data_IF_771190602873
#
_entry.id   IF_771190602873
#
_cell.length_a   1.000
_cell.length_b   1.000
_cell.length_c   1.000
_cell.angle_alpha   90.00
_cell.angle_beta   90.00
_cell.angle_gamma   90.00
#
_symmetry.space_group_name_H-M   'P 1'
#
loop_
_entity.id
_entity.type
_entity.pdbx_description
1 polymer ?
#
# COMPACT_ATOMS: atom_id res chain seq x y z
N UNK A 1 11.25 15.52 -15.28
CA UNK A 1 12.82 15.92 -15.03
C UNK A 1 12.81 15.43 -13.99
N UNK A 2 14.20 14.91 -13.91
CA UNK A 2 14.75 14.11 -12.13
C UNK A 2 14.69 14.75 -11.75
N UNK A 3 14.66 14.41 -10.48
CA UNK A 3 14.26 16.01 -9.26
C UNK A 3 15.98 15.41 -8.69
N UNK A 4 15.93 16.79 -7.93
CA UNK A 4 17.46 17.09 -7.13
C UNK A 4 17.44 16.71 -5.91
N UNK A 5 18.30 16.08 -4.92
CA UNK A 5 18.43 15.82 -3.76
C UNK A 5 17.61 17.21 -3.13
N UNK A 6 17.72 18.40 -3.14
CA UNK A 6 17.19 19.56 -2.41
C UNK A 6 15.81 19.37 -2.63
N UNK A 7 14.73 18.87 -3.39
CA UNK A 7 13.84 18.87 -3.70
C UNK A 7 12.84 18.01 -2.64
N UNK A 8 13.84 16.74 -1.87
CA UNK A 8 13.20 15.68 -0.95
C UNK A 8 12.55 16.20 0.21
N UNK A 9 13.18 17.28 0.79
CA UNK A 9 13.03 18.07 2.12
C UNK A 9 11.03 18.96 1.73
N UNK A 10 11.13 19.49 0.93
CA UNK A 10 9.71 20.22 0.48
C UNK A 10 8.60 18.62 0.30
N UNK A 11 9.05 17.56 -0.48
CA UNK A 11 7.70 16.74 -0.55
C UNK A 11 7.88 16.14 0.93
N UNK A 12 8.40 15.43 1.49
CA UNK A 12 8.88 15.10 3.34
C UNK A 12 8.02 16.03 3.94
N UNK A 13 7.94 16.85 3.63
CA UNK A 13 7.41 18.10 4.92
C UNK A 13 5.30 18.40 4.38
N UNK A 14 5.49 18.17 2.91
CA UNK A 14 3.90 18.35 2.43
C UNK A 14 3.27 17.41 2.54
N UNK A 15 3.60 15.83 2.23
CA UNK A 15 3.43 14.31 2.88
C UNK A 15 2.45 14.25 4.03
N UNK A 16 3.88 14.53 5.06
CA UNK A 16 3.21 14.66 6.40
C UNK A 16 2.80 15.71 7.33
N UNK A 17 2.17 16.71 6.06
CA UNK A 17 1.26 17.74 7.13
C UNK A 17 0.72 17.27 8.07
N UNK A 18 0.47 17.44 9.41
CA UNK A 18 -0.94 16.85 10.34
C UNK A 18 -2.04 17.36 10.38
N UNK A 19 -3.03 16.16 10.59
CA UNK A 19 -3.71 16.63 10.37
C UNK A 19 -5.07 16.79 8.52
N UNK A 20 -4.10 17.13 7.64
CA UNK A 20 -4.53 16.89 6.65
C UNK A 20 -4.69 16.39 5.89
N UNK A 21 -5.66 15.89 5.09
CA UNK A 21 -6.42 14.99 4.48
C UNK A 21 -5.69 14.46 3.41
N UNK A 22 -5.33 13.52 2.45
CA UNK A 22 -4.58 13.06 1.58
C UNK A 22 -4.55 13.96 0.04
N UNK A 23 -6.14 13.77 0.08
CA UNK A 23 -6.81 14.75 -1.19
C UNK A 23 -5.94 15.94 -0.51
N UNK A 24 -6.16 16.78 0.43
CA UNK A 24 -5.87 17.94 0.24
C UNK A 24 -4.64 18.33 0.11
N UNK A 25 -3.70 17.51 0.66
CA UNK A 25 -2.66 17.69 0.30
C UNK A 25 -1.57 17.16 -1.25
N UNK A 26 -2.59 16.43 -1.75
CA UNK A 26 -2.27 16.39 -3.25
C UNK A 26 -2.62 17.47 -3.82
N UNK A 27 -4.01 18.01 -4.09
CA UNK A 27 -4.28 19.12 -4.32
C UNK A 27 -3.48 20.49 -4.13
N UNK A 28 -3.07 20.48 -2.81
CA UNK A 28 -1.81 21.62 -2.93
C UNK A 28 -0.68 21.11 -3.88
N UNK A 29 -0.17 20.01 -3.63
CA UNK A 29 1.15 19.77 -4.26
C UNK A 29 0.89 19.96 -5.58
N UNK A 30 -0.22 19.26 -6.67
CA UNK A 30 -0.40 19.61 -7.72
C UNK A 30 -0.31 21.12 -7.94
N UNK A 31 -1.54 22.12 -7.30
CA UNK A 31 -1.52 23.79 -7.47
C UNK A 31 -0.31 24.18 -7.56
N UNK A 32 1.06 23.94 -6.96
CA UNK A 32 2.05 24.71 -6.77
C UNK A 32 3.04 23.83 -7.97
N UNK A 33 2.72 22.38 -8.59
CA UNK A 33 3.24 22.10 -9.59
C UNK A 33 2.97 22.82 -11.03
N UNK A 34 1.79 22.89 -10.70
CA UNK A 34 1.05 23.34 -12.16
C UNK A 34 0.98 24.87 -12.47
N UNK A 35 1.24 25.41 -11.33
CA UNK A 35 1.61 26.89 -11.23
C UNK A 35 2.73 26.81 -11.67
N UNK A 36 3.76 26.26 -12.04
CA UNK A 36 5.07 26.22 -11.87
C UNK A 36 6.16 26.68 -11.14
N UNK A 37 5.48 26.85 -10.22
CA UNK A 37 6.30 27.45 -8.65
C UNK A 37 7.52 26.68 -7.69
N UNK A 38 8.53 26.91 -7.95
CA UNK A 38 9.52 25.93 -7.70
C UNK A 38 9.26 26.29 -6.28
N UNK A 39 9.32 24.79 -5.61
CA UNK A 39 9.07 24.36 -3.90
C UNK A 39 9.52 25.12 -3.07
N UNK A 40 11.26 25.37 -3.43
CA UNK A 40 11.97 26.52 -2.46
C UNK A 40 11.65 28.03 -2.45
N UNK A 41 10.84 28.36 -3.76
CA UNK A 41 9.87 29.57 -3.58
C UNK A 41 9.03 29.71 -2.54
N UNK A 42 7.77 28.47 -2.73
CA UNK A 42 6.57 28.36 -2.14
C UNK A 42 6.80 28.47 -0.65
N UNK A 43 7.99 27.93 -0.45
CA UNK A 43 8.37 27.85 0.99
C UNK A 43 8.98 28.92 1.65
N UNK A 44 9.93 29.71 0.54
CA UNK A 44 10.30 30.75 0.65
C UNK A 44 9.98 32.49 1.05
N UNK A 45 8.98 31.89 0.22
CA UNK A 45 7.37 32.97 0.25
C UNK A 45 6.50 33.66 1.35
N UNK A 46 6.24 34.87 1.95
CA UNK A 46 4.90 34.63 2.96
C UNK A 46 3.87 34.29 2.60
N UNK A 47 3.85 32.86 3.05
CA UNK A 47 2.21 31.85 3.14
C UNK A 47 0.87 32.87 3.31
N UNK A 48 1.37 33.69 4.11
CA UNK A 48 0.09 34.45 4.31
C UNK A 48 -0.68 35.18 3.27
N UNK A 49 0.13 35.64 2.45
CA UNK A 49 -0.26 36.26 0.82
C UNK A 49 -0.43 35.53 -0.35
N UNK A 50 0.15 34.38 0.23
CA UNK A 50 -0.37 33.06 -0.82
C UNK A 50 -1.39 32.40 -0.99
N UNK A 51 -2.31 32.67 0.66
CA UNK A 51 -3.61 32.26 1.02
C UNK A 51 -4.78 32.37 -0.49
N UNK A 52 -4.72 33.06 -0.97
CA UNK A 52 -5.97 33.07 -1.79
C UNK A 52 -5.62 32.50 -3.21
N UNK A 53 -4.22 32.50 -3.63
CA UNK A 53 -4.03 31.99 -4.76
C UNK A 53 -4.12 30.29 -5.05
N UNK A 54 -3.32 29.76 -3.62
CA UNK A 54 -3.72 28.54 -3.56
C UNK A 54 -4.75 27.53 -2.52
N UNK A 55 -6.53 29.07 -2.47
CA UNK A 55 -6.60 28.70 -1.78
C UNK A 55 -6.94 28.31 -0.07
N UNK A 56 -5.82 28.68 0.78
CA UNK A 56 -5.98 28.02 1.58
C UNK A 56 -6.15 29.09 2.45
N UNK A 57 -6.81 28.39 3.69
CA UNK A 57 -7.11 29.07 4.89
C UNK A 57 -6.48 29.60 5.99
N UNK A 58 -6.66 30.09 6.71
CA UNK A 58 -5.98 30.96 7.91
C UNK A 58 -4.69 29.68 8.64
N UNK A 59 -5.48 28.86 9.29
CA UNK A 59 -5.32 27.54 9.91
C UNK A 59 -4.28 26.58 8.96
N UNK A 60 -4.67 26.42 7.31
CA UNK A 60 -3.84 25.98 7.14
C UNK A 60 -2.60 26.69 6.21
N UNK A 61 -2.65 27.93 6.48
CA UNK A 61 -1.35 28.66 6.05
C UNK A 61 -0.58 28.61 7.64
N UNK A 62 -0.89 28.55 8.35
CA UNK A 62 -0.64 28.19 9.59
C UNK A 62 0.31 26.88 9.98
N UNK A 63 -0.71 26.10 9.33
CA UNK A 63 0.25 24.63 9.77
C UNK A 63 1.45 24.54 8.42
N UNK A 64 1.52 24.79 7.73
CA UNK A 64 2.52 25.21 6.47
C UNK A 64 3.66 25.96 7.07
N UNK A 65 3.40 26.62 7.42
CA UNK A 65 4.59 27.83 8.46
C UNK A 65 4.86 27.06 9.38
N UNK A 66 4.17 26.54 10.19
CA UNK A 66 4.85 25.51 11.06
C UNK A 66 5.81 24.17 10.44
N UNK A 67 5.75 23.28 9.59
CA UNK A 67 6.02 22.62 9.17
C UNK A 67 7.66 23.13 8.27
N UNK A 68 7.37 24.11 7.95
CA UNK A 68 8.92 25.11 7.18
C UNK A 68 10.20 24.41 7.79
N UNK A 69 9.10 24.78 9.84
CA UNK A 69 10.65 24.30 10.57
C UNK A 69 11.24 22.95 10.85
N UNK A 70 10.74 21.93 10.05
CA UNK A 70 10.97 20.91 9.68
C UNK A 70 11.95 20.63 8.59
N UNK A 71 12.23 21.84 7.74
CA UNK A 71 12.92 21.90 6.55
C UNK A 71 13.94 20.86 6.61
N UNK A 72 14.98 21.49 7.30
CA UNK A 72 16.25 21.20 7.51
C UNK A 72 16.37 20.27 8.31
N UNK A 73 15.82 19.40 9.36
CA UNK A 73 15.78 18.12 9.70
C UNK A 73 15.29 17.25 8.56
N UNK A 74 14.51 17.76 7.70
CA UNK A 74 13.81 16.73 6.69
C UNK A 74 14.92 16.40 5.69
N UNK A 75 15.90 17.75 5.38
CA UNK A 75 17.00 17.42 4.79
C UNK A 75 17.84 16.42 4.84
N UNK A 76 18.70 16.94 6.14
CA UNK A 76 19.20 15.55 6.57
C UNK A 76 18.73 14.07 6.73
N UNK A 77 17.32 14.38 7.08
CA UNK A 77 16.79 12.73 7.08
C UNK A 77 16.72 12.50 5.91
N UNK A 78 16.46 12.93 4.82
CA UNK A 78 16.55 12.64 3.35
C UNK A 78 17.89 11.79 2.98
N UNK A 79 18.87 12.92 3.27
CA UNK A 79 20.25 12.60 2.77
C UNK A 79 20.30 10.92 3.47
N UNK A 80 20.06 11.29 4.76
CA UNK A 80 20.06 9.93 5.52
C UNK A 80 19.29 8.36 4.53
N UNK A 81 18.16 8.79 4.45
CA UNK A 81 17.48 7.51 3.90
C UNK A 81 18.45 7.36 2.74
N UNK A 82 18.30 8.38 1.52
CA UNK A 82 19.19 8.09 0.78
C UNK A 82 20.64 7.43 0.47
N UNK A 83 21.65 7.93 1.92
CA UNK A 83 22.66 6.92 1.93
C UNK A 83 22.60 5.12 2.44
N UNK A 84 21.40 5.18 2.93
CA UNK A 84 21.55 3.58 3.51
C UNK A 84 20.08 3.08 2.21
N UNK A 85 20.30 3.33 0.84
CA UNK A 85 19.80 2.81 -0.35
C UNK A 85 18.17 2.77 -0.26
N UNK A 86 17.97 4.07 0.70
CA UNK A 86 16.26 4.16 0.48
C UNK A 86 15.62 5.29 -0.42
N UNK A 87 14.63 4.29 -1.30
CA UNK A 87 14.66 6.09 -2.59
C UNK A 87 13.20 6.35 -2.14
N UNK A 88 13.17 7.57 -2.40
CA UNK A 88 11.67 8.52 -2.14
C UNK A 88 11.14 8.77 -3.51
N UNK A 89 9.91 8.33 -3.87
CA UNK A 89 9.37 8.25 -4.41
C UNK A 89 8.10 8.93 -4.64
N UNK A 90 8.07 10.76 -5.01
CA UNK A 90 6.61 11.55 -4.90
C UNK A 90 5.71 11.11 -6.17
N UNK A 91 4.49 11.59 -5.87
CA UNK A 91 3.16 11.13 -6.48
C UNK A 91 3.69 11.50 -8.16
N UNK A 92 4.04 12.83 -8.20
CA UNK A 92 4.57 12.93 -9.97
C UNK A 92 6.05 12.37 -10.45
N UNK A 93 6.66 11.29 -9.59
CA UNK A 93 7.78 11.11 -10.26
C UNK A 93 7.36 9.30 -11.47
N UNK A 94 7.63 9.26 -12.27
CA UNK A 94 7.76 8.22 -13.23
C UNK A 94 7.67 7.04 -12.77
N UNK A 95 9.05 6.64 -11.80
CA UNK A 95 8.59 5.44 -11.08
C UNK A 95 7.35 5.15 -10.05
N UNK A 96 7.09 6.44 -9.86
CA UNK A 96 5.34 5.88 -9.02
C UNK A 96 4.36 5.05 -9.44
N UNK A 97 4.07 3.61 -8.90
CA UNK A 97 2.99 2.98 -9.29
C UNK A 97 1.99 3.63 -10.12
N UNK A 98 2.00 3.53 -11.33
CA UNK A 98 0.47 3.91 -12.10
C UNK A 98 -0.60 3.13 -11.64
N UNK A 99 -0.62 1.20 -11.12
CA UNK A 99 -1.64 1.37 -10.47
C UNK A 99 -2.18 1.66 -9.06
N UNK A 100 -1.60 2.17 -8.53
CA UNK A 100 -1.88 2.21 -7.22
C UNK A 100 -2.33 4.00 -7.36
N UNK A 101 -1.54 4.77 -8.34
CA UNK A 101 -2.37 5.78 -8.63
C UNK A 101 -4.21 5.84 -9.43
N UNK A 102 -4.61 4.45 -10.09
CA UNK A 102 -5.41 4.75 -11.17
C UNK A 102 -6.52 4.23 -9.86
N UNK A 103 -5.71 2.77 -8.64
CA UNK A 103 -7.07 2.35 -7.99
C UNK A 103 -6.94 3.35 -6.96
N UNK A 104 -6.46 4.57 -6.38
CA UNK A 104 -6.55 5.08 -5.32
C UNK A 104 -7.22 6.47 -5.83
N UNK A 105 -6.82 7.07 -6.88
CA UNK A 105 -6.73 8.60 -7.69
C UNK A 105 -6.12 9.39 -7.00
N UNK A 106 -6.34 10.63 -7.41
CA UNK A 106 -5.53 11.82 -6.58
C UNK A 106 -6.25 11.95 -5.06
N UNK A 107 -7.07 11.24 -4.87
CA UNK A 107 -7.83 11.99 -3.59
C UNK A 107 -7.01 10.99 -2.46
N UNK A 108 -6.74 9.39 -2.76
CA UNK A 108 -5.94 8.73 -1.78
C UNK A 108 -4.66 8.69 -2.19
N UNK A 109 -4.11 8.77 -2.88
CA UNK A 109 -2.81 8.51 -3.76
C UNK A 109 -1.69 9.06 -2.35
N UNK A 110 -0.97 8.29 -1.61
CA UNK A 110 -0.19 9.03 -0.91
C UNK A 110 1.06 9.95 -1.69
N UNK A 111 0.93 11.39 -1.50
CA UNK A 111 1.89 11.88 -1.82
C UNK A 111 2.88 11.67 -1.84
N UNK A 112 4.27 10.59 -1.46
CA UNK A 112 5.47 10.34 -1.20
C UNK A 112 5.21 8.30 -0.65
N UNK A 113 6.22 7.76 -1.90
CA UNK A 113 6.37 6.57 -0.86
C UNK A 113 8.32 6.57 -0.63
N UNK A 114 8.45 6.09 0.48
CA UNK A 114 9.43 5.41 0.57
C UNK A 114 9.49 3.95 0.02
N UNK A 115 10.88 3.99 0.09
CA UNK A 115 10.76 2.11 -1.37
C UNK A 115 12.77 2.12 -0.35
N UNK A 116 13.06 0.67 -0.66
CA UNK A 116 14.22 0.30 -0.43
C UNK A 116 14.38 -1.49 -1.04
N UNK A 117 14.97 -1.64 -1.91
CA UNK A 117 15.33 -2.85 -3.09
C UNK A 117 14.66 -2.03 -4.57
N UNK A 118 14.31 -3.33 -5.07
CA UNK A 118 14.13 -3.34 -6.83
C UNK A 118 12.94 -2.58 -6.79
N UNK A 119 12.96 -1.02 -7.28
CA UNK A 119 11.60 -0.67 -7.91
C UNK A 119 11.56 -1.08 -9.48
N UNK A 120 12.38 -1.82 -10.04
CA UNK A 120 11.39 -2.11 -10.81
C UNK A 120 10.39 -3.40 -11.73
N UNK A 121 9.77 -3.65 -9.60
CA UNK A 121 8.76 -4.74 -9.52
C UNK A 121 7.69 -3.61 -9.21
N UNK A 122 7.87 -2.91 -9.21
CA UNK A 122 6.38 -1.37 -9.44
C UNK A 122 5.88 -1.52 -10.64
N UNK A 123 6.57 -2.44 -11.80
CA UNK A 123 5.97 -2.03 -12.93
C UNK A 123 5.76 -3.17 -13.47
N UNK A 124 5.37 -4.54 -13.02
CA UNK A 124 5.46 -5.74 -13.31
C UNK A 124 3.78 -6.01 -12.68
N UNK A 125 3.44 -7.08 -13.12
CA UNK A 125 1.87 -7.35 -12.51
C UNK A 125 2.18 -8.14 -11.15
N UNK A 126 1.37 -7.77 -10.73
CA UNK A 126 1.28 -7.79 -9.05
C UNK A 126 0.01 -8.56 -8.70
N UNK A 127 0.25 -9.77 -7.55
CA UNK A 127 -1.00 -10.17 -6.60
C UNK A 127 -0.72 -9.84 -5.33
N UNK A 128 -2.00 -9.68 -4.91
CA UNK A 128 -2.37 -9.22 -3.34
C UNK A 128 -2.42 -11.14 -2.77
N UNK A 129 -1.60 -11.51 -1.50
CA UNK A 129 -2.06 -12.41 -0.90
C UNK A 129 -2.61 -12.46 0.30
N UNK A 130 -3.47 -12.19 1.09
CA UNK A 130 -3.65 -11.64 2.38
C UNK A 130 -4.61 -12.62 2.74
N UNK A 131 -4.49 -12.30 4.42
CA UNK A 131 -5.21 -13.53 5.21
C UNK A 131 -4.98 -13.30 6.90
N UNK A 132 -5.18 -14.32 7.27
CA UNK A 132 -5.55 -14.67 8.60
C UNK A 132 -4.31 -14.74 9.07
N UNK A 133 -4.09 -13.77 10.46
CA UNK A 133 -2.81 -13.96 10.96
C UNK A 133 -2.20 -15.56 12.05
N UNK A 134 -3.95 -16.05 12.16
CA UNK A 134 -3.90 -17.52 12.98
C UNK A 134 -4.37 -18.44 11.38
N UNK A 135 -4.27 -18.71 10.43
CA UNK A 135 -4.47 -19.12 9.60
C UNK A 135 -4.43 -20.43 9.40
N UNK A 136 -5.34 -21.49 9.17
CA UNK A 136 -5.32 -22.98 8.80
C UNK A 136 -4.42 -23.41 8.23
N UNK A 137 -4.29 -24.82 8.12
CA UNK A 137 -3.19 -25.55 7.80
C UNK A 137 -3.83 -25.16 6.07
N UNK A 138 -4.87 -25.40 6.07
CA UNK A 138 -5.54 -24.90 4.70
C UNK A 138 -6.12 -23.66 3.44
N UNK A 139 -5.61 -22.55 4.88
CA UNK A 139 -5.34 -21.39 4.53
C UNK A 139 -3.74 -21.78 3.85
N UNK A 140 -3.28 -22.07 4.83
CA UNK A 140 -1.61 -22.00 4.52
C UNK A 140 -1.02 -22.32 3.33
N UNK A 141 -1.74 -23.47 3.01
CA UNK A 141 -1.65 -24.52 1.72
C UNK A 141 -2.12 -23.63 0.55
N UNK A 142 -3.15 -22.84 0.53
CA UNK A 142 -3.38 -22.08 -0.44
C UNK A 142 -2.48 -21.03 -1.04
N UNK A 143 -2.19 -19.84 0.59
CA UNK A 143 -1.17 -19.04 0.58
C UNK A 143 0.12 -19.26 -0.54
N UNK A 144 0.68 -20.59 0.07
CA UNK A 144 1.49 -21.27 -0.39
C UNK A 144 1.71 -21.51 -2.27
N UNK A 145 0.29 -22.04 -2.71
CA UNK A 145 0.47 -22.61 -3.84
C UNK A 145 0.44 -21.19 -4.46
N UNK A 146 -0.47 -19.86 -4.06
CA UNK A 146 -0.92 -19.02 -5.02
C UNK A 146 0.94 -18.35 -5.07
N UNK A 147 1.72 -18.40 -3.99
CA UNK A 147 2.73 -17.91 -4.11
C UNK A 147 3.09 -18.21 -5.37
N UNK A 148 3.69 -19.91 -5.25
CA UNK A 148 4.36 -20.45 -5.97
C UNK A 148 3.96 -19.82 -7.64
N UNK A 149 2.82 -20.12 -7.61
CA UNK A 149 2.02 -20.03 -8.80
C UNK A 149 2.58 -18.37 -9.55
N UNK A 150 2.58 -17.38 -8.97
CA UNK A 150 2.79 -16.09 -8.92
C UNK A 150 4.46 -16.09 -9.22
N UNK A 151 5.35 -16.67 -8.54
CA UNK A 151 6.64 -16.85 -9.11
C UNK A 151 6.77 -17.43 -10.35
N UNK A 152 5.81 -18.51 -10.49
CA UNK A 152 6.19 -19.57 -12.01
C UNK A 152 5.77 -18.18 -13.39
N UNK A 153 5.04 -17.44 -12.78
CA UNK A 153 4.24 -16.61 -14.09
C UNK A 153 4.90 -15.52 -14.04
N UNK A 154 5.80 -15.15 -13.55
CA UNK A 154 6.70 -13.69 -12.94
C UNK A 154 5.63 -12.86 -12.57
N UNK A 155 4.84 -12.98 -12.01
CA UNK A 155 4.09 -12.15 -11.02
C UNK A 155 5.06 -11.82 -9.48
N UNK A 156 4.63 -10.28 -9.34
CA UNK A 156 4.57 -10.18 -7.76
C UNK A 156 3.53 -10.08 -6.94
N UNK A 157 4.35 -10.80 -5.77
CA UNK A 157 3.31 -11.10 -4.59
C UNK A 157 3.10 -9.90 -4.05
N UNK A 158 2.45 -9.26 -3.84
CA UNK A 158 2.27 -7.94 -2.78
C UNK A 158 1.03 -8.60 -1.16
N UNK A 159 2.43 -8.32 0.18
CA UNK A 159 1.98 -8.61 1.42
C UNK A 159 2.32 -7.33 2.54
N UNK A 160 1.57 -7.93 3.29
CA UNK A 160 1.67 -6.87 4.48
C UNK A 160 2.68 -7.30 5.69
N UNK A 161 3.77 -8.85 5.46
CA UNK A 161 4.62 -8.91 6.46
C UNK A 161 4.16 -9.26 7.64
N UNK A 162 2.81 -9.39 8.00
CA UNK A 162 2.39 -9.58 9.51
C UNK A 162 2.50 -11.26 9.45
N UNK A 163 2.48 -11.86 10.50
CA UNK A 163 2.14 -13.37 10.60
C UNK A 163 1.54 -13.87 10.07
N UNK A 164 1.21 -15.52 9.68
CA UNK A 164 -0.10 -16.10 9.07
C UNK A 164 0.52 -15.87 7.33
N UNK A 165 -0.32 -15.75 6.71
CA UNK A 165 -0.88 -16.00 5.29
C UNK A 165 0.26 -14.56 4.91
N UNK A 166 0.51 -13.85 5.08
CA UNK A 166 1.18 -12.29 4.75
C UNK A 166 2.89 -12.91 4.77
N UNK A 167 3.17 -13.36 5.58
CA UNK A 167 4.94 -13.58 5.68
C UNK A 167 4.82 -15.00 4.67
N UNK A 168 3.74 -16.07 5.30
CA UNK A 168 3.60 -16.83 4.31
C UNK A 168 4.09 -17.23 2.48
N UNK A 169 3.17 -16.16 2.19
CA UNK A 169 2.96 -16.13 0.89
C UNK A 169 3.83 -15.14 0.14
N UNK A 170 4.58 -14.26 1.10
CA UNK A 170 6.23 -13.60 0.92
C UNK A 170 6.96 -14.56 0.79
N UNK A 171 7.52 -15.34 1.94
CA UNK A 171 8.69 -16.06 1.87
C UNK A 171 8.49 -17.58 0.85
N UNK A 172 7.33 -17.81 0.53
CA UNK A 172 7.07 -19.17 -0.47
C UNK A 172 7.26 -18.40 -1.89
N UNK A 173 6.93 -16.85 -2.33
CA UNK A 173 6.93 -16.40 -3.54
C UNK A 173 9.16 -16.22 -3.54
N UNK A 174 9.26 -15.68 -2.56
CA UNK A 174 11.13 -15.61 -2.51
C UNK A 174 11.32 -16.61 -2.82
N UNK A 175 11.25 -17.81 -1.85
CA UNK A 175 12.14 -19.07 -1.55
C UNK A 175 11.90 -19.87 -2.97
N UNK A 176 11.11 -19.78 -3.72
CA UNK A 176 10.40 -20.06 -5.48
C UNK A 176 10.86 -19.37 -6.25
N UNK A 177 12.16 -18.45 -6.21
CA UNK A 177 12.49 -17.57 -7.09
C UNK A 177 11.49 -16.28 -7.84
N UNK A 178 10.52 -16.49 -6.72
CA UNK A 178 9.65 -15.30 -7.53
C UNK A 178 10.39 -14.00 -6.76
N UNK A 179 9.25 -12.92 -6.96
CA UNK A 179 9.25 -11.72 -6.67
C UNK A 179 8.34 -11.40 -5.73
N UNK A 180 8.68 -10.24 -4.51
CA UNK A 180 7.47 -9.57 -3.48
C UNK A 180 7.65 -8.27 -3.23
N UNK A 181 6.66 -7.65 -3.03
CA UNK A 181 6.45 -6.49 -2.31
C UNK A 181 6.20 -5.86 -1.33
N UNK A 182 6.10 -5.69 -0.08
CA UNK A 182 6.38 -5.77 2.00
C UNK A 182 5.88 -3.78 1.53
N UNK A 183 4.49 -4.08 2.09
CA UNK A 183 3.81 -2.86 2.02
C UNK A 183 4.03 -2.48 3.78
N UNK A 184 5.17 -1.48 3.90
CA UNK A 184 4.98 -1.74 5.76
C UNK A 184 3.84 -0.94 6.21
N UNK A 185 3.59 -0.93 7.53
CA UNK A 185 2.09 -0.42 8.60
C UNK A 185 3.20 0.35 9.56
N UNK A 186 4.64 1.16 9.20
CA UNK A 186 5.34 1.51 10.13
C UNK A 186 5.77 2.17 9.01
N UNK A 187 7.20 3.29 9.64
CA UNK A 187 8.25 3.82 8.83
C UNK A 187 9.57 3.10 8.68
N UNK A 188 9.63 3.31 7.26
CA UNK A 188 11.13 2.13 6.74
C UNK A 188 12.21 2.19 7.83
N UNK A 189 12.73 3.07 8.60
CA UNK A 189 13.66 3.10 9.95
C UNK A 189 13.39 2.38 10.64
N UNK A 190 12.23 2.38 11.02
CA UNK A 190 11.03 1.19 12.39
C UNK A 190 11.52 -0.23 11.77
N UNK A 191 11.58 -0.61 10.51
CA UNK A 191 11.60 -1.75 10.42
C UNK A 191 13.27 -2.97 9.88
N UNK A 192 14.17 -2.52 10.69
CA UNK A 192 15.86 -2.66 10.87
C UNK A 192 15.31 -3.98 10.72
N UNK A 193 14.92 -4.78 11.72
CA UNK A 193 15.21 -6.43 12.03
C UNK A 193 14.45 -7.03 10.94
N UNK A 194 13.63 -6.53 9.92
CA UNK A 194 12.55 -7.02 8.70
C UNK A 194 13.84 -7.17 7.61
N UNK A 195 14.52 -5.80 8.08
CA UNK A 195 15.58 -5.64 6.63
C UNK A 195 16.71 -6.94 6.79
N UNK A 196 16.83 -7.34 8.32
CA UNK A 196 18.08 -8.19 8.75
C UNK A 196 17.90 -9.45 7.75
N UNK A 197 16.46 -9.61 8.35
CA UNK A 197 15.77 -10.99 7.52
C UNK A 197 15.72 -11.17 5.94
N UNK A 198 15.47 -9.73 5.52
CA UNK A 198 15.26 -9.63 3.91
C UNK A 198 16.53 -9.42 3.04
N UNK A 199 17.26 -9.53 3.92
CA UNK A 199 18.77 -8.39 3.19
C UNK A 199 19.26 -9.45 2.06
N UNK A 200 19.31 -11.12 2.16
CA UNK A 200 19.41 -11.88 0.87
C UNK A 200 18.63 -11.49 -0.38
N UNK A 201 17.27 -11.46 0.05
CA UNK A 201 16.79 -11.38 -1.20
C UNK A 201 16.46 -9.79 -1.94
N UNK A 202 16.90 -9.13 -0.65
CA UNK A 202 17.38 -7.47 -1.47
C UNK A 202 18.05 -7.43 -2.21
N UNK A 203 19.73 -8.01 -2.10
CA UNK A 203 20.74 -8.24 -2.75
C UNK A 203 20.36 -8.74 -4.04
N UNK A 204 19.42 -9.20 -4.18
CA UNK A 204 19.16 -10.29 -5.17
C UNK A 204 18.38 -9.84 -6.18
N UNK A 205 17.80 -8.74 -6.03
CA UNK A 205 16.47 -8.03 -6.60
C UNK A 205 14.98 -8.90 -6.62
N UNK A 206 15.03 -9.55 -6.04
CA UNK A 206 13.80 -10.10 -5.40
C UNK A 206 12.88 -9.10 -4.85
N UNK A 207 13.03 -8.32 -4.22
CA UNK A 207 11.88 -7.28 -3.16
C UNK A 207 12.37 -6.47 -3.43
N UNK A 208 11.22 -5.75 -2.88
CA UNK A 208 11.29 -4.10 -2.49
C UNK A 208 9.94 -4.05 -1.56
N UNK A 209 10.48 -3.39 -0.66
CA UNK A 209 9.73 -3.16 0.96
C UNK A 209 9.79 -1.02 0.33
N UNK A 210 7.99 -0.90 0.90
CA UNK A 210 7.52 0.14 0.72
C UNK A 210 6.52 0.99 1.91
N UNK A 211 6.85 2.18 2.00
CA UNK A 211 6.38 2.50 3.64
C UNK A 211 5.52 4.07 2.85
N UNK A 212 4.43 4.82 3.31
CA UNK A 212 4.07 5.54 3.19
C UNK A 212 3.99 6.47 4.49
N UNK A 213 4.56 5.93 5.51
CA UNK A 213 4.71 6.70 6.71
C UNK A 213 5.83 7.43 7.16
N UNK A 214 5.85 8.93 8.07
CA UNK A 214 7.18 9.47 8.47
C UNK A 214 8.03 8.05 8.30
N UNK A 215 9.23 8.25 8.39
CA UNK A 215 10.40 7.19 8.30
C UNK A 215 10.71 6.20 9.59
N UNK A 216 10.57 7.51 10.75
CA UNK A 216 10.89 6.77 12.27
C UNK A 216 9.71 6.99 12.87
N UNK A 217 8.42 6.59 12.30
CA UNK A 217 7.48 5.93 12.75
C UNK A 217 7.06 4.77 13.41
N UNK A 218 6.63 4.13 14.81
CA UNK A 218 6.43 3.02 15.14
C UNK A 218 5.68 2.07 13.91
N UNK A 219 5.72 0.96 15.08
CA UNK A 219 4.03 0.09 14.06
C UNK A 219 3.02 0.47 15.44
N UNK A 220 1.93 0.38 14.60
CA UNK A 220 0.72 -0.04 15.69
C UNK A 220 -0.29 -0.78 14.61
N UNK A 221 -1.38 -0.92 15.67
CA UNK A 221 -2.37 -1.74 14.88
C UNK A 221 -3.53 -0.81 14.14
N UNK A 222 -3.52 0.47 14.19
CA UNK A 222 -4.14 1.29 13.81
C UNK A 222 -3.06 1.93 12.30
N UNK A 223 -2.03 1.87 12.11
CA UNK A 223 -1.32 2.16 10.75
C UNK A 223 -1.04 0.51 10.00
N UNK A 224 -1.22 -0.22 10.85
CA UNK A 224 -1.67 -1.87 9.91
C UNK A 224 -2.91 -2.12 9.59
N UNK A 225 -3.96 -1.14 9.77
CA UNK A 225 -5.58 -1.34 8.87
C UNK A 225 -5.20 -0.26 7.84
N UNK A 226 -4.80 0.90 8.29
CA UNK A 226 -4.84 2.16 7.90
C UNK A 226 -4.36 1.58 5.84
N UNK A 227 -2.68 1.05 6.24
CA UNK A 227 -2.03 0.49 5.11
C UNK A 227 -2.93 -0.69 4.16
N UNK A 228 -3.51 -0.78 4.85
CA UNK A 228 -4.20 -2.31 3.71
C UNK A 228 -5.20 -1.31 2.69
N UNK A 229 -5.24 -0.39 2.60
CA UNK A 229 -5.49 0.81 1.38
C UNK A 229 -4.42 0.30 0.10
N UNK A 230 -3.21 0.59 1.00
CA UNK A 230 -2.05 0.90 -0.43
C UNK A 230 -1.83 -0.11 -0.66
N UNK A 231 -1.47 -1.53 0.16
CA UNK A 231 -1.37 -2.92 -0.42
C UNK A 231 -2.66 -3.16 -1.69
N UNK A 232 -3.65 -2.86 -1.30
CA UNK A 232 -4.72 -3.64 -1.90
C UNK A 232 -5.11 -2.66 -2.81
N UNK A 233 -4.24 -1.32 -3.13
CA UNK A 233 -4.19 -0.74 -4.52
C UNK A 233 -3.25 -0.86 -5.37
N UNK A 234 -2.57 -1.71 -4.80
CA UNK A 234 -0.85 -2.14 -5.61
C UNK A 234 -1.34 -3.08 -6.26
N UNK A 235 -1.83 -3.88 -6.03
CA UNK A 235 -2.36 -5.25 -7.00
C UNK A 235 -3.59 -5.30 -8.14
N UNK A 236 -3.43 -6.04 -8.72
CA UNK A 236 -4.06 -6.30 -10.19
C UNK A 236 -5.24 -7.45 -9.63
N UNK A 237 -4.90 -7.83 -8.95
CA UNK A 237 -5.73 -9.41 -7.96
C UNK A 237 -5.51 -9.15 -6.69
N UNK A 238 -6.56 -9.58 -5.49
CA UNK A 238 -6.38 -9.66 -4.54
C UNK A 238 -7.10 -11.16 -4.06
N UNK A 239 -6.36 -12.02 -3.81
CA UNK A 239 -6.56 -13.35 -3.10
C UNK A 239 -6.74 -13.53 -1.36
N UNK A 240 -7.66 -13.65 -0.70
CA UNK A 240 -8.23 -14.21 0.29
C UNK A 240 -8.07 -15.49 0.75
N UNK A 241 -6.82 -15.79 1.39
CA UNK A 241 -6.69 -17.41 1.81
C UNK A 241 -7.73 -17.77 2.71
N UNK A 242 -7.82 -16.63 3.97
CA UNK A 242 -8.55 -16.77 5.04
C UNK A 242 -8.76 -15.54 5.48
N UNK A 243 -10.14 -15.37 6.11
CA UNK A 243 -10.28 -14.17 6.71
C UNK A 243 -11.11 -14.51 8.45
N UNK A 244 -11.47 -14.22 9.39
CA UNK A 244 -11.94 -14.35 10.23
C UNK A 244 -13.21 -13.19 10.06
N UNK A 245 -14.29 -13.16 10.68
CA UNK A 245 -15.41 -11.68 10.53
C UNK A 245 -15.11 -10.62 10.93
N UNK A 246 -13.91 -10.99 11.41
CA UNK A 246 -13.60 -9.12 11.79
C UNK A 246 -11.94 -8.90 11.68
N UNK A 247 -11.29 -7.72 11.83
CA UNK A 247 -10.23 -7.49 11.33
C UNK A 247 -9.36 -6.93 9.84
N UNK A 248 -8.29 -6.83 9.84
CA UNK A 248 -7.24 -6.40 8.56
C UNK A 248 -7.70 -7.10 7.19
N UNK A 249 -8.12 -8.16 7.15
CA UNK A 249 -8.12 -8.96 5.93
C UNK A 249 -9.73 -8.87 5.78
N UNK A 250 -10.68 -9.37 6.62
CA UNK A 250 -11.91 -8.57 6.05
C UNK A 250 -12.60 -7.33 5.98
N UNK A 251 -12.22 -6.19 6.55
CA UNK A 251 -12.00 -4.92 6.44
C UNK A 251 -11.72 -4.48 4.93
N UNK A 252 -10.35 -5.21 4.93
CA UNK A 252 -9.60 -5.06 3.43
C UNK A 252 -10.56 -5.36 2.60
N UNK A 253 -11.15 -6.64 2.68
CA UNK A 253 -11.89 -7.24 1.50
C UNK A 253 -12.83 -6.36 1.29
N UNK A 254 -13.90 -6.35 2.52
CA UNK A 254 -15.03 -5.39 1.86
C UNK A 254 -15.38 -3.58 1.54
N UNK A 255 -13.83 -3.30 1.92
CA UNK A 255 -13.34 -2.28 1.06
C UNK A 255 -13.25 -2.14 -0.22
N UNK A 256 -12.39 -3.62 -0.42
CA UNK A 256 -12.09 -3.43 -2.05
C UNK A 256 -13.51 -3.80 -2.88
N UNK A 257 -14.00 -4.86 -2.43
CA UNK A 257 -15.24 -4.84 -3.19
C UNK A 257 -16.50 -3.67 -3.53
N UNK A 258 -16.65 -2.48 -2.27
CA UNK A 258 -16.66 -1.47 -2.38
C UNK A 258 -16.02 -0.57 -3.89
N UNK A 259 -14.84 -0.90 -3.97
CA UNK A 259 -14.34 -0.01 -5.20
C UNK A 259 -13.92 -0.90 -6.09
N UNK A 260 -15.12 -1.94 -6.47
CA UNK A 260 -14.89 -2.81 -7.42
C UNK A 260 -13.39 -3.58 -7.67
N UNK A 261 -12.36 -3.68 -6.96
CA UNK A 261 -11.60 -4.40 -6.98
C UNK A 261 -11.84 -5.95 -7.33
N UNK A 262 -10.97 -6.74 -7.79
CA UNK A 262 -11.13 -8.07 -8.28
C UNK A 262 -10.32 -8.70 -6.83
N UNK A 263 -11.22 -9.10 -5.89
CA UNK A 263 -11.29 -9.85 -4.40
C UNK A 263 -11.50 -11.41 -4.96
N UNK A 264 -10.66 -12.15 -4.80
CA UNK A 264 -10.85 -13.87 -5.25
C UNK A 264 -10.77 -14.22 -3.69
N UNK A 265 -11.60 -15.39 -3.67
CA UNK A 265 -11.42 -15.87 -2.25
C UNK A 265 -11.81 -17.20 -2.20
N UNK A 266 -10.81 -18.02 -1.38
CA UNK A 266 -10.67 -19.46 -0.92
C UNK A 266 -11.50 -19.85 -0.62
N UNK A 267 -13.10 -20.34 -1.31
CA UNK A 267 -14.10 -21.22 -0.68
C UNK A 267 -13.61 -22.13 0.66
N UNK A 268 -14.51 -21.75 1.67
CA UNK A 268 -14.18 -22.74 2.87
C UNK A 268 -15.40 -23.72 2.59
N UNK A 269 -14.81 -24.92 3.12
CA UNK A 269 -15.91 -26.06 3.51
C UNK A 269 -16.70 -26.07 4.48
N UNK A 270 -17.59 -26.53 4.62
CA UNK A 270 -18.38 -26.26 5.51
C UNK A 270 -18.47 -26.43 7.16
N UNK A 271 -16.98 -27.05 7.12
CA UNK A 271 -16.34 -27.31 8.66
C UNK A 271 -15.12 -26.39 8.83
N UNK A 272 -15.08 -25.64 8.10
CA UNK A 272 -13.83 -24.55 8.71
C UNK A 272 -14.72 -22.95 9.00
N UNK A 273 -14.15 -22.84 10.20
CA UNK A 273 -14.73 -21.81 10.73
C UNK A 273 -14.16 -20.48 10.43
N UNK A 274 -13.98 -19.93 9.35
CA UNK A 274 -13.53 -18.65 8.82
C UNK A 274 -14.59 -18.14 8.20
N UNK A 275 -14.60 -16.87 7.58
CA UNK A 275 -15.59 -15.66 7.01
C UNK A 275 -15.42 -15.64 5.85
N UNK A 276 -14.63 -16.88 5.06
CA UNK A 276 -14.49 -16.59 3.35
C UNK A 276 -15.72 -17.01 2.80
N UNK A 277 -16.65 -17.41 3.22
CA UNK A 277 -17.71 -18.48 2.60
C UNK A 277 -18.89 -16.52 2.78
N UNK A 278 -18.75 -16.06 4.05
CA UNK A 278 -19.43 -14.67 4.26
C UNK A 278 -19.19 -13.68 3.30
N UNK A 279 -18.46 -13.38 3.32
CA UNK A 279 -16.93 -12.53 2.16
C UNK A 279 -17.71 -13.00 0.60
N UNK A 280 -17.51 -14.20 0.13
CA UNK A 280 -18.31 -14.70 -1.14
C UNK A 280 -19.27 -14.00 -1.25
N UNK A 281 -20.47 -14.63 -0.23
CA UNK A 281 -21.72 -14.10 -0.44
C UNK A 281 -21.97 -12.21 -0.38
N UNK A 282 -20.96 -11.62 -0.24
CA UNK A 282 -21.24 -10.01 -0.37
C UNK A 282 -20.71 -9.79 -1.83
N UNK A 283 -20.07 -10.23 -2.54
CA UNK A 283 -20.03 -10.51 -3.86
C UNK A 283 -18.54 -10.77 -4.63
N UNK A 284 -17.67 -11.14 -3.23
CA UNK A 284 -16.48 -12.00 -3.88
C UNK A 284 -16.33 -12.89 -4.73
N UNK A 285 -15.60 -13.07 -5.29
CA UNK A 285 -15.24 -14.02 -6.71
C UNK A 285 -15.12 -15.86 -5.75
N UNK A 286 -15.79 -16.55 -5.82
CA UNK A 286 -14.92 -18.15 -4.92
C UNK A 286 -13.99 -18.84 -6.31
N UNK A 287 -12.87 -18.78 -5.06
CA UNK A 287 -12.03 -19.66 -6.42
C UNK A 287 -12.03 -21.10 -5.40
N UNK A 288 -11.74 -22.29 -5.85
CA UNK A 288 -11.34 -23.62 -4.93
C UNK A 288 -9.86 -23.88 -4.67
N UNK A 289 -9.43 -24.93 -3.98
CA UNK A 289 -7.61 -24.65 -3.35
C UNK A 289 -6.81 -24.66 -4.66
N UNK A 290 -7.54 -25.06 -5.71
CA UNK A 290 -6.26 -24.37 -6.54
C UNK A 290 -6.44 -23.62 -7.14
N UNK A 291 -7.38 -22.90 -6.71
CA UNK A 291 -7.15 -21.22 -7.02
C UNK A 291 -8.19 -20.76 -8.51
N UNK A 292 -9.20 -21.65 -9.07
CA UNK A 292 -9.69 -21.83 -9.98
C UNK A 292 -11.09 -21.54 -10.00
N UNK A 293 -11.25 -20.89 -10.95
CA UNK A 293 -12.78 -20.02 -9.96
C UNK A 293 -14.00 -21.03 -10.42
N UNK A 294 -14.71 -20.97 -8.87
CA UNK A 294 -15.93 -21.66 -8.94
C UNK A 294 -16.75 -20.92 -9.85
N UNK A 295 -17.61 -21.54 -10.80
CA UNK A 295 -19.09 -21.22 -11.01
C UNK A 295 -20.02 -20.96 -10.08
N UNK A 296 -20.44 -19.22 -10.04
CA UNK A 296 -21.44 -19.10 -8.90
C UNK A 296 -22.65 -19.50 -9.61
N UNK A 297 -23.21 -20.86 -8.84
CA UNK A 297 -23.94 -21.36 -8.74
C UNK A 297 -24.98 -19.85 -7.67
N UNK A 298 -25.62 -19.66 -8.43
CA UNK A 298 -26.73 -18.12 -7.99
C UNK A 298 -27.41 -19.03 -7.35
N UNK A 299 -27.31 -18.86 -5.93
CA UNK A 299 -28.27 -19.19 -4.95
C UNK A 299 -29.50 -18.16 -4.72
N UNK A 300 -30.33 -17.92 -6.08
CA UNK A 300 -31.43 -17.37 -6.35
C UNK A 300 -32.46 -17.86 -5.12
N UNK A 301 -32.53 -17.33 -3.88
CA UNK A 301 -32.95 -16.93 -3.10
C UNK A 301 -33.88 -15.64 -2.25
N UNK A 302 -34.08 -14.95 -3.19
CA UNK A 302 -35.36 -14.26 -2.76
C UNK A 302 -36.79 -14.29 -3.96
N UNK A 303 -37.59 -15.33 -3.22
CA UNK A 303 -38.67 -15.38 -3.63
C UNK A 303 -39.50 -13.81 -3.10
N UNK A 304 -39.68 -13.06 -4.42
CA UNK A 304 -40.51 -11.80 -4.23
C UNK A 304 -42.13 -12.81 -4.27
N UNK A 305 -42.77 -12.82 -3.29
CA UNK A 305 -44.00 -12.89 -3.33
C UNK A 305 -44.89 -11.91 -3.38
N UNK A 306 -45.45 -11.74 -4.44
CA UNK A 306 -46.45 -10.41 -4.91
C UNK A 306 -47.56 -10.54 -4.23
N UNK A 307 -47.97 -9.66 -3.53
CA UNK A 307 -49.03 -9.60 -2.44
C UNK A 307 -49.42 -8.08 -1.70
#
# INVERSE_FOLDING_TARGET
MPMEINDYPYWMTLAHLPNWRTERKNNLINNIIDKRVPMARFFSSDISTLRPEFGLSAKEAQDILQAKDNLTTNLVLAQQLLSQGVKLLPLRCSEYPAILKRNLSLKHSPPLLYVKGNTELLSKSKVAIVGSRRASNRGIKFAKLMAKRCASEDKVVVSGYAKGVDRIALETALESNGNSIVVLPQGVLTFSSGFKRLHKYILEGQILVVSTYLPQAGWSVGLAMERNVYLYALAEEIYVAEAESKGGTWYGAIDGLKKGRKILIRQAAPEEKCANNELIAKGAIAVDELANMVANRVIQGWLFIPG
#
